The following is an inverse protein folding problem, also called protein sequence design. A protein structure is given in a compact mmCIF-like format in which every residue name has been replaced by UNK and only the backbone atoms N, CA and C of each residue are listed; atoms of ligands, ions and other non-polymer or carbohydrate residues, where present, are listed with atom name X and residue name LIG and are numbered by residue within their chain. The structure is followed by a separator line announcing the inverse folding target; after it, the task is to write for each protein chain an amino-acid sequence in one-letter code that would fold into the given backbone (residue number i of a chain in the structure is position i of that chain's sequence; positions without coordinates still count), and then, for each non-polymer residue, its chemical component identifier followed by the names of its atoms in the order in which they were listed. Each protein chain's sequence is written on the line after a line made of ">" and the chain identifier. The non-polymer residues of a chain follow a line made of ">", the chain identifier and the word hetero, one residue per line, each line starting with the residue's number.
data_IF_765083083955
#
_entry.id   IF_765083083955
#
_cell.length_a   1.000
_cell.length_b   1.000
_cell.length_c   1.000
_cell.angle_alpha   90.00
_cell.angle_beta   90.00
_cell.angle_gamma   90.00
#
_symmetry.space_group_name_H-M   'P 1'
#
loop_
_entity.id
_entity.type
_entity.pdbx_description
1 polymer ?
#
# COMPACT_ATOMS: atom_id res chain seq x y z
N UNK A 1 -8.72 25.40 5.90
CA UNK A 1 -7.58 24.93 5.13
C UNK A 1 -7.44 23.67 5.09
N UNK A 2 -7.60 23.17 3.25
CA UNK A 2 -7.01 21.71 2.98
C UNK A 2 -6.05 21.74 3.70
N UNK A 3 -5.47 20.56 4.70
CA UNK A 3 -4.25 20.51 5.04
C UNK A 3 -3.41 20.48 3.30
N UNK A 4 -1.89 20.53 3.52
CA UNK A 4 -1.25 20.25 2.47
C UNK A 4 -0.99 18.81 2.76
N UNK A 5 -1.29 18.00 1.18
CA UNK A 5 -0.71 16.82 1.16
C UNK A 5 0.69 16.29 1.21
N UNK A 6 0.93 16.00 2.44
CA UNK A 6 2.57 15.64 2.72
C UNK A 6 2.76 14.37 2.24
N UNK A 7 2.27 13.42 1.87
CA UNK A 7 2.28 12.08 1.40
C UNK A 7 3.26 12.14 -0.07
N UNK A 8 4.07 10.79 -0.06
CA UNK A 8 4.74 10.46 -1.26
C UNK A 8 3.21 10.14 -2.46
N UNK A 9 3.94 11.36 -3.78
CA UNK A 9 2.88 10.80 -4.94
C UNK A 9 2.89 9.44 -5.50
N UNK A 10 1.33 8.74 -5.05
CA UNK A 10 1.51 7.30 -5.61
C UNK A 10 1.97 6.77 -7.31
N UNK A 11 2.89 7.13 -7.40
CA UNK A 11 3.70 6.74 -8.71
C UNK A 11 4.06 5.55 -9.07
N UNK A 12 3.92 4.46 -7.96
CA UNK A 12 4.42 2.80 -7.69
C UNK A 12 3.07 1.99 -7.24
N UNK A 13 3.47 0.91 -8.18
CA UNK A 13 4.59 0.15 -8.62
C UNK A 13 4.65 1.24 -10.00
N UNK A 14 5.77 0.88 -10.84
CA UNK A 14 5.97 1.50 -11.94
C UNK A 14 5.60 0.18 -12.84
N UNK A 15 5.00 0.91 -14.42
CA UNK A 15 4.11 -0.07 -15.40
C UNK A 15 5.40 -1.10 -16.08
N UNK A 16 5.10 -2.08 -16.11
CA UNK A 16 5.82 -3.29 -16.75
C UNK A 16 5.33 -3.01 -17.92
N UNK A 17 6.13 -2.65 -18.98
CA UNK A 17 5.83 -2.13 -20.63
C UNK A 17 4.27 -2.05 -20.88
N UNK A 18 3.44 -2.27 -21.72
CA UNK A 18 2.16 -1.56 -22.06
C UNK A 18 1.23 -1.73 -21.17
N UNK A 19 1.24 -2.93 -19.97
CA UNK A 19 0.28 -2.91 -19.18
C UNK A 19 -0.50 -1.37 -18.52
N UNK A 20 -1.13 -1.71 -17.96
CA UNK A 20 -1.87 -0.30 -16.87
C UNK A 20 -1.59 -0.60 -15.54
N UNK A 21 -0.78 0.50 -15.24
CA UNK A 21 0.27 0.22 -13.56
C UNK A 21 -1.08 0.19 -12.57
N UNK A 22 -0.26 -0.86 -11.77
CA UNK A 22 -1.41 -0.99 -10.58
C UNK A 22 -0.97 -0.56 -9.42
N UNK A 23 -0.90 1.35 -9.83
CA UNK A 23 -1.14 2.51 -8.87
C UNK A 23 -2.37 2.37 -8.74
N UNK A 24 -2.41 3.42 -7.11
CA UNK A 24 -3.24 3.40 -6.62
C UNK A 24 -4.36 4.68 -7.09
N UNK A 25 -5.77 4.62 -7.20
CA UNK A 25 -6.18 5.74 -7.87
C UNK A 25 -7.21 6.60 -6.58
N UNK A 26 -6.83 7.96 -6.12
CA UNK A 26 -6.93 8.30 -5.07
C UNK A 26 -8.74 9.14 -5.46
N UNK A 27 -9.40 9.91 -4.21
CA UNK A 27 -9.91 9.45 -3.03
C UNK A 27 -9.78 7.50 -2.82
N UNK A 28 -10.14 7.18 -3.44
CA UNK A 28 -11.29 5.93 -3.29
C UNK A 28 -9.82 4.26 -2.93
N UNK A 29 -8.61 4.98 -3.37
CA UNK A 29 -7.56 3.81 -2.99
C UNK A 29 -7.80 2.19 -3.61
N UNK A 30 -8.39 2.57 -4.71
CA UNK A 30 -8.20 1.15 -5.49
C UNK A 30 -7.52 0.93 -6.22
N UNK A 31 -7.16 -0.12 -6.91
CA UNK A 31 -6.06 -0.26 -8.07
C UNK A 31 -6.57 0.31 -9.52
N UNK A 32 -5.88 1.04 -10.46
CA UNK A 32 -6.20 1.48 -11.49
C UNK A 32 -6.40 0.24 -12.76
N UNK A 33 -5.98 -0.37 -12.26
CA UNK A 33 -5.58 -1.93 -13.50
C UNK A 33 -6.75 -3.04 -13.15
N UNK A 34 -6.99 -3.02 -11.83
CA UNK A 34 -7.76 -4.10 -11.16
C UNK A 34 -9.23 -3.57 -10.84
N UNK A 35 -9.24 -2.60 -10.26
CA UNK A 35 -10.12 -2.17 -9.37
C UNK A 35 -10.21 -2.42 -8.03
N UNK A 36 -9.53 -3.55 -7.15
CA UNK A 36 -9.47 -4.03 -5.93
C UNK A 36 -9.21 -2.91 -5.07
N UNK A 37 -8.93 -2.98 -3.79
CA UNK A 37 -8.31 -2.35 -2.96
C UNK A 37 -7.32 -2.06 -3.00
N UNK A 38 -6.35 -1.02 -2.78
CA UNK A 38 -5.03 -0.87 -3.34
C UNK A 38 -4.39 -1.01 -1.76
N UNK A 39 -3.27 -1.87 -1.58
CA UNK A 39 -2.49 -2.59 -2.47
C UNK A 39 -3.27 -3.69 -2.55
N UNK A 40 -3.18 -4.18 -4.33
CA UNK A 40 -4.10 -5.49 -4.46
C UNK A 40 -2.72 -6.57 -4.89
N UNK A 41 -3.10 -7.95 -4.66
CA UNK A 41 -2.08 -8.82 -4.95
C UNK A 41 -0.74 -8.47 -5.92
N UNK A 42 -1.18 -8.27 -6.65
CA UNK A 42 -0.07 -7.69 -8.23
C UNK A 42 0.65 -6.85 -7.77
N UNK A 43 -0.17 -5.20 -7.44
CA UNK A 43 0.93 -4.32 -6.56
C UNK A 43 1.72 -5.02 -5.68
N UNK A 44 1.43 -5.19 -4.82
CA UNK A 44 2.51 -6.46 -3.01
C UNK A 44 3.75 -6.59 -4.17
N UNK A 45 3.43 -7.52 -4.89
CA UNK A 45 4.56 -8.45 -5.50
C UNK A 45 4.96 -7.55 -6.28
N UNK A 46 4.98 -6.68 -6.81
CA UNK A 46 6.03 -5.54 -7.89
C UNK A 46 6.44 -4.82 -7.21
N UNK A 47 5.53 -4.23 -5.97
CA UNK A 47 5.99 -3.31 -4.89
C UNK A 47 7.78 -3.72 -4.40
N UNK A 48 6.99 -4.88 -4.00
CA UNK A 48 8.91 -5.87 -3.31
C UNK A 48 9.52 -5.96 -4.35
N UNK A 49 8.85 -6.12 -5.44
CA UNK A 49 10.39 -6.28 -6.40
C UNK A 49 11.28 -4.98 -6.76
N UNK A 50 10.22 -4.00 -6.94
CA UNK A 50 10.54 -2.46 -6.98
C UNK A 50 11.84 -2.07 -6.14
N UNK A 51 11.40 -2.57 -4.72
CA UNK A 51 12.24 -2.08 -3.70
C UNK A 51 12.73 -3.41 -2.78
N UNK A 52 13.44 -4.59 -3.74
CA UNK A 52 13.87 -5.63 -3.31
C UNK A 52 15.31 -5.15 -2.49
N UNK A 53 15.95 -3.84 -3.37
CA UNK A 53 17.26 -3.21 -2.92
C UNK A 53 17.40 -2.70 -1.51
N UNK A 54 16.27 -2.15 -1.19
CA UNK A 54 16.19 -1.18 0.13
C UNK A 54 14.31 -1.08 0.71
N UNK A 55 14.27 -2.36 1.12
CA UNK A 55 12.81 -2.33 1.89
C UNK A 55 12.72 -1.93 2.88
N UNK A 56 13.32 -1.08 3.77
CA UNK A 56 12.88 0.08 4.18
C UNK A 56 12.09 1.06 3.79
N UNK A 57 12.74 1.07 2.87
CA UNK A 57 12.06 2.70 1.81
C UNK A 57 10.57 2.01 1.84
N UNK A 58 10.43 0.67 1.21
CA UNK A 58 9.20 0.20 0.36
C UNK A 58 8.09 0.18 1.91
N UNK A 59 8.56 -0.14 3.11
CA UNK A 59 7.90 0.46 4.46
C UNK A 59 7.40 2.09 4.78
N UNK A 60 8.74 2.80 4.54
CA UNK A 60 8.37 4.22 4.74
C UNK A 60 7.46 4.71 3.99
N UNK A 61 7.63 4.44 2.33
CA UNK A 61 6.34 4.61 1.35
C UNK A 61 5.38 4.25 1.36
N UNK A 62 4.92 2.76 1.94
CA UNK A 62 3.56 2.47 2.42
C UNK A 62 3.18 2.89 3.90
N UNK A 63 4.15 3.40 4.67
CA UNK A 63 3.29 4.44 5.96
C UNK A 63 3.18 5.42 5.59
N UNK A 64 3.72 6.17 4.11
CA UNK A 64 3.25 7.06 4.26
C UNK A 64 1.59 7.37 3.51
N UNK A 65 1.77 6.48 2.07
CA UNK A 65 0.44 6.01 1.29
C UNK A 65 -0.89 5.56 2.64
N UNK A 66 -0.52 4.65 3.49
CA UNK A 66 -1.43 4.76 4.88
C UNK A 66 -2.29 5.65 5.40
N UNK A 67 -1.17 6.46 5.64
CA UNK A 67 -1.64 7.76 6.54
C UNK A 67 -2.44 8.67 5.59
N UNK A 68 -2.36 9.04 3.88
CA UNK A 68 -3.04 9.54 3.11
C UNK A 68 -4.74 8.92 2.81
N UNK A 69 -4.17 7.58 3.07
CA UNK A 69 -5.44 6.62 2.56
C UNK A 69 -6.63 6.60 3.94
N UNK A 70 -6.07 6.56 5.40
CA UNK A 70 -6.63 6.84 6.28
C UNK A 70 -7.99 8.39 6.00
N UNK A 71 -6.91 9.43 5.92
CA UNK A 71 -7.87 10.42 5.31
C UNK A 71 -8.78 10.70 4.20
N UNK A 72 -8.24 10.21 3.29
CA UNK A 72 -9.06 10.02 2.00
C UNK A 72 -10.29 9.23 2.40
N UNK A 73 -9.74 8.20 2.88
CA UNK A 73 -11.04 7.12 3.02
C UNK A 73 -12.63 7.88 4.41
N UNK A 74 -11.56 8.37 5.45
CA UNK A 74 -12.55 8.87 6.29
C UNK A 74 -13.12 10.05 5.62
N UNK A 75 -12.87 10.92 4.69
CA UNK A 75 -13.38 12.22 4.27
C UNK A 75 -14.23 11.76 3.84
N UNK A 76 -14.33 10.75 2.29
CA UNK A 76 -15.47 9.51 1.44
C UNK A 76 -16.35 9.13 2.63
N UNK A 77 -15.87 8.76 3.71
CA UNK A 77 -17.38 7.79 4.48
C UNK A 77 -16.87 7.63 5.84
N UNK A 78 -17.09 8.65 6.92
CA UNK A 78 -16.70 8.97 8.37
C UNK A 78 -17.77 7.96 9.36
N UNK A 79 -18.37 7.34 8.72
CA UNK A 79 -19.46 6.53 9.18
C UNK A 79 -19.08 4.73 9.05
N UNK A 80 -18.55 4.59 8.06
CA UNK A 80 -18.50 3.58 7.76
C UNK A 80 -17.21 3.24 6.79
N UNK A 81 -16.08 3.66 7.20
CA UNK A 81 -14.83 3.42 6.53
C UNK A 81 -14.26 2.54 7.17
N UNK A 82 -13.03 2.22 6.51
CA UNK A 82 -12.07 0.81 7.15
C UNK A 82 -11.52 1.28 8.55
N UNK A 83 -11.47 0.41 9.91
CA UNK A 83 -10.77 1.15 10.86
C UNK A 83 -9.34 1.00 10.14
N UNK A 84 -8.55 1.76 11.57
CA UNK A 84 -6.83 1.60 11.50
C UNK A 84 -6.32 0.69 11.18
N UNK A 85 -6.70 -0.18 11.84
CA UNK A 85 -6.38 -1.39 11.48
C UNK A 85 -6.34 -2.81 10.60
N UNK A 86 -7.69 -2.57 9.92
CA UNK A 86 -7.85 -2.64 8.83
C UNK A 86 -6.81 -2.26 7.19
N UNK A 87 -6.48 -0.94 8.11
CA UNK A 87 -5.85 -0.06 6.93
C UNK A 87 -3.93 -0.90 7.09
N UNK A 88 -3.88 -0.84 8.37
CA UNK A 88 -2.55 -1.02 8.89
C UNK A 88 -2.49 -2.42 7.79
N UNK A 89 -3.25 -3.62 8.05
CA UNK A 89 -3.16 -4.42 7.21
C UNK A 89 -3.04 -4.64 6.17
N UNK A 90 -3.59 -3.72 5.48
CA UNK A 90 -3.67 -3.33 4.06
C UNK A 90 -2.32 -3.10 3.56
N UNK A 91 -1.58 -2.23 3.71
CA UNK A 91 -0.64 -1.60 3.60
C UNK A 91 0.70 -1.63 4.08
N UNK A 92 0.69 -2.40 5.42
CA UNK A 92 2.36 -2.20 5.78
C UNK A 92 2.30 -3.60 6.63
N UNK A 93 1.22 -4.27 7.00
CA UNK A 93 1.01 -5.56 7.68
C UNK A 93 2.38 -6.56 6.87
N UNK A 94 2.22 -6.89 5.54
CA UNK A 94 2.90 -7.63 4.93
C UNK A 94 4.46 -7.02 4.26
N UNK A 95 5.10 -6.09 5.14
CA UNK A 95 6.03 -5.52 4.28
C UNK A 95 7.14 -6.47 4.83
N UNK A 96 8.26 -6.32 4.32
CA UNK A 96 9.31 -7.28 4.26
C UNK A 96 10.02 -7.32 5.84
N UNK A 97 10.20 -6.44 6.86
CA UNK A 97 10.13 -7.01 8.14
C UNK A 97 8.86 -8.17 8.85
N UNK A 98 8.31 -8.30 8.30
CA UNK A 98 7.63 -9.95 8.28
C UNK A 98 8.29 -10.89 7.90
N UNK A 99 9.60 -10.91 8.15
CA UNK A 99 10.40 -12.38 8.53
C UNK A 99 9.29 -13.52 8.82
N UNK A 100 8.56 -14.66 8.33
CA UNK A 100 7.83 -15.52 9.33
C UNK A 100 8.61 -15.94 9.98
N UNK A 101 9.05 -16.34 11.69
CA UNK A 101 9.62 -17.09 12.50
C UNK A 101 9.77 -18.43 11.66
N UNK A 102 10.31 -18.88 10.50
CA UNK A 102 10.48 -20.30 10.13
C UNK A 102 10.77 -21.00 11.82
N UNK A 103 9.83 -21.94 12.03
CA UNK A 103 10.17 -22.64 13.43
C UNK A 103 11.24 -23.69 12.51
N UNK A 104 12.64 -24.18 13.03
CA UNK A 104 13.74 -25.11 12.72
C UNK A 104 13.29 -26.35 12.51
N UNK A 105 13.17 -26.99 11.34
CA UNK A 105 12.53 -28.95 11.50
C UNK A 105 12.95 -29.16 12.38
N UNK A 106 11.63 -30.07 13.17
CA UNK A 106 12.19 -31.01 14.15
C UNK A 106 13.24 -31.83 14.19
N UNK A 107 14.12 -32.22 15.22
CA UNK A 107 15.14 -33.32 15.15
C UNK A 107 15.43 -34.66 14.70
#
# INVERSE_FOLDING_TARGET
>A
MPQPRLGPYPAHPRPCGDRTPHTPLRPMWCCRADGRPWPCAEARLLLKAEFDADPAALTIYLAGLYHEAAHDLYQLNPYDGPTPRELFERFVAWGPFRRPIIDPPPP
#
